data_IF_881121163403
#
_entry.id   IF_881121163403
#
_cell.length_a   1.000
_cell.length_b   1.000
_cell.length_c   1.000
_cell.angle_alpha   90.00
_cell.angle_beta   90.00
_cell.angle_gamma   90.00
#
_symmetry.space_group_name_H-M   'P 1'
#
loop_
_entity.id
_entity.type
_entity.pdbx_description
1 polymer ?
#
# COMPACT_ATOMS: atom_id res chain seq x y z
N UNK A 1 2.25 -12.64 7.06
CA UNK A 1 2.60 -12.55 5.52
C UNK A 1 1.17 -12.66 5.02
N UNK A 2 0.45 -11.22 4.44
CA UNK A 2 -1.08 -11.37 4.07
C UNK A 2 -1.23 -10.76 2.67
N UNK A 3 -1.92 -11.50 1.74
CA UNK A 3 -2.46 -11.19 0.51
C UNK A 3 -3.41 -10.10 -0.06
N UNK A 4 -3.16 -8.96 -0.71
CA UNK A 4 -3.78 -7.95 -0.87
C UNK A 4 -4.35 -7.97 -2.35
N UNK A 5 -5.53 -7.42 -2.97
CA UNK A 5 -5.77 -7.02 -4.00
C UNK A 5 -5.83 -5.44 -3.79
N UNK A 6 -5.78 -4.64 -5.34
CA UNK A 6 -5.71 -3.51 -5.91
C UNK A 6 -7.31 -3.03 -5.32
N UNK A 7 -8.46 -3.71 -5.34
CA UNK A 7 -9.40 -3.50 -4.81
C UNK A 7 -9.53 -3.03 -3.50
N UNK A 8 -8.95 -3.59 -2.72
CA UNK A 8 -9.46 -3.19 -1.25
C UNK A 8 -8.53 -1.72 -1.10
N UNK A 9 -7.94 -1.05 -1.71
CA UNK A 9 -7.71 -0.04 -1.46
C UNK A 9 -7.34 0.42 -0.22
N UNK A 10 -6.52 -0.25 0.25
CA UNK A 10 -5.25 -0.18 1.03
C UNK A 10 -3.58 0.43 1.43
N UNK A 11 -2.97 0.74 2.47
CA UNK A 11 -1.51 1.11 2.27
C UNK A 11 -0.83 -0.61 1.35
N UNK A 12 -0.69 -1.88 1.70
CA UNK A 12 -0.41 -3.09 0.97
C UNK A 12 -0.46 -2.81 -0.51
N UNK A 13 -1.65 -2.04 -0.88
CA UNK A 13 -1.91 -2.04 -2.40
C UNK A 13 -1.80 -0.42 -3.18
N UNK A 14 -1.11 0.52 -2.49
CA UNK A 14 -0.93 2.28 -2.72
C UNK A 14 0.16 2.16 -3.22
N UNK A 15 0.23 3.22 -3.80
CA UNK A 15 1.68 3.68 -4.61
C UNK A 15 2.72 4.02 -3.57
N UNK A 16 2.24 4.93 -2.60
CA UNK A 16 2.81 5.38 -1.96
C UNK A 16 3.79 4.84 -0.32
N UNK A 17 3.19 3.42 -0.52
CA UNK A 17 3.71 2.80 1.26
C UNK A 17 4.66 2.03 0.40
N UNK A 18 5.68 2.35 1.43
CA UNK A 18 7.01 1.50 0.91
C UNK A 18 7.49 0.72 2.37
N UNK A 19 6.35 -0.17 2.47
CA UNK A 19 6.52 -1.17 3.57
C UNK A 19 7.16 -2.31 2.23
N UNK A 20 7.50 -3.67 2.82
CA UNK A 20 8.54 -4.22 1.76
C UNK A 20 6.99 -5.49 1.89
N UNK A 21 6.91 -5.82 0.05
CA UNK A 21 6.08 -6.20 -0.10
C UNK A 21 6.46 -6.47 -1.97
N UNK A 22 5.80 -8.14 -2.50
CA UNK A 22 5.79 -8.41 -3.74
C UNK A 22 4.70 -8.19 -4.60
N UNK A 23 4.78 -7.70 -5.57
CA UNK A 23 3.53 -7.19 -6.25
C UNK A 23 4.07 -8.16 -7.52
N UNK A 24 2.82 -8.66 -7.75
CA UNK A 24 2.60 -9.45 -9.58
C UNK A 24 2.72 -8.56 -10.42
N UNK A 25 3.15 -8.93 -12.27
CA UNK A 25 3.37 -8.03 -12.97
C UNK A 25 1.94 -7.39 -13.25
N UNK A 26 0.94 -7.37 -13.06
CA UNK A 26 0.22 -6.64 -13.14
C UNK A 26 -0.50 -5.76 -12.06
N UNK A 27 0.22 -5.52 -10.88
CA UNK A 27 -0.44 -5.17 -9.67
C UNK A 27 -1.82 -5.36 -9.46
N UNK A 28 -2.83 -6.25 -9.52
CA UNK A 28 -3.37 -7.02 -8.90
C UNK A 28 -3.36 -7.42 -7.89
N UNK A 29 -2.61 -8.07 -7.49
CA UNK A 29 -2.33 -8.65 -5.83
C UNK A 29 -0.73 -8.40 -5.75
N UNK A 30 -0.78 -7.82 -4.17
CA UNK A 30 0.19 -7.39 -3.23
C UNK A 30 0.42 -8.06 -1.79
N UNK A 31 1.38 -9.25 -1.93
CA UNK A 31 1.91 -9.81 -0.92
C UNK A 31 2.44 -9.21 0.01
N UNK A 32 2.06 -8.69 1.07
CA UNK A 32 2.86 -7.60 2.19
C UNK A 32 3.93 -8.99 2.95
N UNK A 33 5.03 -8.67 2.77
CA UNK A 33 6.08 -9.28 3.56
C UNK A 33 6.40 -8.75 5.02
N UNK A 34 6.16 -7.88 4.88
CA UNK A 34 6.25 -7.26 6.30
C UNK A 34 4.84 -6.48 6.39
N UNK A 35 4.34 -6.67 7.97
CA UNK A 35 2.81 -5.99 8.72
C UNK A 35 3.14 -4.40 8.27
N UNK A 36 4.19 -3.88 8.39
CA UNK A 36 4.44 -2.46 8.67
C UNK A 36 5.23 -1.68 7.55
N UNK A 37 4.91 -0.23 6.86
CA UNK A 37 5.97 0.37 6.39
C UNK A 37 5.43 1.39 6.64
N UNK A 38 6.43 2.61 5.92
CA UNK A 38 6.54 4.09 6.07
C UNK A 38 4.92 4.36 5.20
N UNK A 39 4.18 5.42 4.82
CA UNK A 39 3.76 5.80 3.98
C UNK A 39 4.45 7.62 3.39
N UNK A 40 4.95 7.10 1.95
CA UNK A 40 5.39 8.71 1.57
C UNK A 40 4.56 9.83 0.44
N UNK A 41 3.57 9.34 1.15
CA UNK A 41 2.25 10.09 0.08
C UNK A 41 2.84 11.51 0.28
N UNK A 42 2.28 12.25 -0.61
CA UNK A 42 2.12 13.71 -1.09
C UNK A 42 1.40 14.74 0.47
N UNK A 43 0.36 13.74 0.46
CA UNK A 43 -0.62 14.21 1.98
C UNK A 43 -1.07 13.14 2.43
N UNK A 44 -2.46 13.95 3.13
CA UNK A 44 -2.81 12.99 4.14
C UNK A 44 -2.41 12.45 5.76
N UNK A 45 -3.12 11.91 6.68
CA UNK A 45 -2.84 11.79 7.62
C UNK A 45 -1.85 10.79 7.93
N UNK A 46 -1.46 9.61 6.72
CA UNK A 46 -0.25 8.97 6.63
C UNK A 46 0.72 9.56 6.45
N UNK A 47 1.20 10.83 5.79
CA UNK A 47 2.43 11.20 5.10
C UNK A 47 3.13 11.24 6.52
N UNK A 48 4.72 10.46 6.19
CA UNK A 48 5.41 10.06 7.23
C UNK A 48 5.55 8.93 8.14
N UNK A 49 4.28 8.87 8.14
CA UNK A 49 4.39 7.61 9.63
C UNK A 49 4.66 6.61 8.78
N UNK A 50 4.45 5.42 9.80
CA UNK A 50 5.02 4.05 9.90
C UNK A 50 3.10 3.73 10.37
N UNK A 51 2.58 2.60 8.85
CA UNK A 51 1.00 2.05 8.83
C UNK A 51 1.45 0.78 8.50
N UNK A 52 0.21 0.14 8.98
CA UNK A 52 0.23 -1.10 8.62
C UNK A 52 -0.12 -1.75 7.51
N UNK A 53 0.29 -2.67 7.11
CA UNK A 53 -0.35 -2.89 5.88
C UNK A 53 -1.69 -2.72 5.26
N UNK A 54 -2.67 -3.33 6.16
CA UNK A 54 -4.20 -2.90 6.03
C UNK A 54 -4.87 -1.74 6.28
N UNK A 55 -3.93 -0.61 6.73
CA UNK A 55 -4.73 0.89 7.16
C UNK A 55 -5.06 1.02 5.83
N UNK A 56 -6.06 1.70 5.73
CA UNK A 56 -6.44 2.93 4.39
C UNK A 56 -6.78 4.34 4.37
N UNK A 57 -6.57 4.84 4.02
CA UNK A 57 -6.97 6.39 4.06
C UNK A 57 -7.49 6.63 2.56
N UNK A 58 -7.82 8.25 2.72
CA UNK A 58 -8.76 8.75 2.09
C UNK A 58 -7.62 9.46 0.62
N UNK A 59 -6.57 9.16 0.48
CA UNK A 59 -5.73 9.91 0.18
C UNK A 59 -4.95 8.79 -0.78
N UNK A 60 -5.46 7.36 -0.92
CA UNK A 60 -4.82 5.98 -1.34
C UNK A 60 -4.98 6.44 -3.15
N UNK A 61 -3.78 5.79 -3.86
CA UNK A 61 -3.57 5.86 -5.41
C UNK A 61 -3.08 4.77 -5.29
N UNK A 62 -3.74 4.25 -6.27
CA UNK A 62 -3.34 2.82 -7.30
C UNK A 62 -1.92 2.73 -7.54
N UNK A 63 -1.08 1.23 -7.32
CA UNK A 63 -0.02 1.15 -7.68
C UNK A 63 0.12 1.50 -8.94
N UNK A 64 -0.44 1.67 -10.03
CA UNK A 64 -0.52 1.63 -11.42
C UNK A 64 -1.41 3.18 -11.81
N UNK A 65 -0.99 4.16 -12.26
CA UNK A 65 -2.31 4.51 -13.17
C UNK A 65 -2.68 3.65 -14.07
N UNK A 66 -4.09 3.10 -14.69
CA UNK A 66 -4.37 2.99 -15.77
C UNK A 66 -3.86 3.57 -17.45
#
# INVERSE_FOLDING_TARGET
MSTWSNNQQVCASCRYWCGRRRIDFMAYFFDAEQDKGECAGPAGSFRGIETNEGSSCSEWQAFRKE
#
